data_IF_259886727501
#
_entry.id   IF_259886727501
#
_cell.length_a   1.000
_cell.length_b   1.000
_cell.length_c   1.000
_cell.angle_alpha   90.00
_cell.angle_beta   90.00
_cell.angle_gamma   90.00
#
_symmetry.space_group_name_H-M   'P 1'
#
loop_
_entity.id
_entity.type
_entity.pdbx_description
1 polymer ?
#
# COMPACT_ATOMS: atom_id res chain seq x y z
N UNK A 1 49.02 -35.45 46.83
CA UNK A 1 47.73 -35.61 46.32
C UNK A 1 47.25 -34.74 45.43
N UNK A 2 47.49 -35.35 43.73
CA UNK A 2 47.00 -34.72 42.90
C UNK A 2 45.46 -34.70 42.68
N UNK A 3 44.80 -34.05 42.28
CA UNK A 3 43.07 -34.14 42.20
C UNK A 3 42.80 -33.70 41.04
N UNK A 4 42.73 -34.58 39.90
CA UNK A 4 42.66 -34.42 38.62
C UNK A 4 41.30 -34.39 38.28
N UNK A 5 41.06 -33.07 38.26
CA UNK A 5 39.91 -32.40 37.66
C UNK A 5 39.22 -32.50 36.04
N UNK A 6 38.14 -33.60 36.15
CA UNK A 6 38.06 -33.86 34.57
C UNK A 6 37.23 -33.15 34.10
N UNK A 7 37.09 -32.27 33.56
CA UNK A 7 36.43 -30.91 32.83
C UNK A 7 35.64 -31.39 31.56
N UNK A 8 34.47 -31.68 31.94
CA UNK A 8 33.28 -31.99 31.02
C UNK A 8 32.94 -31.22 30.19
N UNK A 9 33.15 -30.87 29.18
CA UNK A 9 33.05 -30.14 27.87
C UNK A 9 31.60 -30.44 27.17
N UNK A 10 30.43 -30.10 28.11
CA UNK A 10 29.35 -29.99 27.45
C UNK A 10 29.13 -29.91 26.15
N UNK A 11 28.88 -29.93 25.09
CA UNK A 11 28.52 -29.30 23.48
C UNK A 11 26.97 -29.31 23.47
N UNK A 12 26.92 -27.47 23.51
CA UNK A 12 25.91 -27.13 22.92
C UNK A 12 25.00 -27.22 21.73
N UNK A 13 24.44 -28.43 21.24
CA UNK A 13 24.09 -28.45 20.03
C UNK A 13 22.53 -27.28 19.45
N UNK A 14 23.14 -26.65 18.95
CA UNK A 14 22.30 -25.19 18.85
C UNK A 14 20.85 -26.03 17.73
N UNK A 15 19.65 -25.68 18.85
CA UNK A 15 18.80 -26.04 18.16
C UNK A 15 18.35 -25.14 17.11
N UNK A 16 17.78 -25.27 15.90
CA UNK A 16 17.43 -24.88 14.76
C UNK A 16 16.05 -24.95 14.94
N UNK A 17 16.04 -23.14 15.70
CA UNK A 17 14.48 -22.30 15.52
C UNK A 17 14.22 -21.94 14.66
N UNK A 18 13.61 -22.71 13.30
CA UNK A 18 13.03 -22.30 12.12
C UNK A 18 11.69 -21.38 12.55
N UNK A 19 12.24 -20.43 11.85
CA UNK A 19 10.96 -19.73 11.99
C UNK A 19 9.93 -19.50 10.47
N UNK A 20 9.24 -20.28 10.70
CA UNK A 20 7.83 -20.33 9.58
C UNK A 20 7.21 -19.37 9.75
N UNK A 21 6.87 -18.41 8.02
CA UNK A 21 5.88 -17.70 7.67
C UNK A 21 4.52 -17.77 8.38
N UNK A 22 4.15 -17.11 9.16
CA UNK A 22 2.92 -16.82 9.18
C UNK A 22 1.67 -16.68 7.97
N UNK A 23 0.40 -17.21 8.15
CA UNK A 23 -0.52 -17.47 7.15
C UNK A 23 -1.25 -16.95 7.81
N UNK A 24 -2.45 -15.42 7.47
CA UNK A 24 -3.97 -15.20 7.72
C UNK A 24 -4.50 -16.01 7.57
N UNK A 25 -5.69 -16.58 8.50
CA UNK A 25 -7.21 -17.48 8.28
C UNK A 25 -7.85 -16.74 7.52
N UNK A 26 -7.93 -15.69 7.89
CA UNK A 26 -9.13 -14.56 6.82
C UNK A 26 -8.48 -13.07 6.26
N UNK A 27 -9.17 -12.85 5.53
CA UNK A 27 -8.73 -11.21 5.45
C UNK A 27 -9.32 -10.39 6.01
N UNK A 28 -9.98 -10.23 6.62
CA UNK A 28 -10.47 -10.05 8.33
C UNK A 28 -9.52 -9.67 9.49
N UNK A 29 -8.49 -10.62 9.62
CA UNK A 29 -7.60 -10.88 10.34
C UNK A 29 -6.84 -9.60 10.26
N UNK A 30 -6.68 -8.44 11.55
CA UNK A 30 -5.82 -7.71 11.58
C UNK A 30 -4.33 -8.04 12.14
N UNK A 31 -3.48 -7.77 11.81
CA UNK A 31 -2.00 -8.56 11.80
C UNK A 31 -1.55 -7.49 13.09
N UNK A 32 -1.67 -6.23 12.56
CA UNK A 32 -0.85 -5.10 13.33
C UNK A 32 -1.68 -3.90 13.25
N UNK A 33 -1.88 -3.34 14.14
CA UNK A 33 -2.11 -1.67 14.12
C UNK A 33 -1.45 -0.88 14.73
N UNK A 34 -0.70 -0.45 13.21
CA UNK A 34 0.09 0.49 13.16
C UNK A 34 -0.08 1.94 14.06
N UNK A 35 0.92 2.50 15.07
CA UNK A 35 -0.02 3.54 15.64
C UNK A 35 0.32 4.64 14.63
N UNK A 36 -0.62 5.49 14.80
CA UNK A 36 -0.64 6.76 14.17
C UNK A 36 -0.19 7.47 14.69
N UNK A 37 1.43 7.98 14.84
CA UNK A 37 2.57 8.94 15.00
C UNK A 37 1.93 9.54 14.69
N UNK A 38 2.60 11.45 15.98
CA UNK A 38 1.89 12.29 15.47
C UNK A 38 2.27 12.78 14.10
N UNK A 39 0.78 13.13 13.50
CA UNK A 39 0.93 12.63 12.09
C UNK A 39 2.25 13.11 11.13
N UNK A 40 2.18 12.07 10.36
CA UNK A 40 3.23 12.26 9.06
C UNK A 40 2.33 13.22 8.17
N UNK A 41 2.99 14.23 7.97
CA UNK A 41 2.22 15.52 7.12
C UNK A 41 1.80 14.83 6.27
N UNK A 42 2.47 13.83 4.98
CA UNK A 42 2.12 13.22 4.10
C UNK A 42 0.67 12.61 4.25
N UNK A 43 0.77 12.51 5.24
CA UNK A 43 -0.88 11.42 5.37
C UNK A 43 -1.77 12.07 5.26
N UNK A 44 -1.77 13.65 6.55
CA UNK A 44 -2.42 14.69 6.41
C UNK A 44 -3.11 15.55 5.01
N UNK A 45 -1.90 15.53 4.19
CA UNK A 45 -2.25 16.03 3.16
C UNK A 45 -3.04 15.05 2.30
N UNK A 46 -2.94 14.12 2.37
CA UNK A 46 -3.47 13.02 1.34
C UNK A 46 -5.05 12.90 1.65
N UNK A 47 -5.10 12.96 3.52
CA UNK A 47 -6.97 12.82 3.63
C UNK A 47 -7.27 14.19 3.48
N UNK A 48 -6.85 15.28 3.48
CA UNK A 48 -7.03 16.52 2.68
C UNK A 48 -7.61 16.18 1.25
N UNK A 49 -6.74 16.16 0.63
CA UNK A 49 -6.95 15.84 -0.72
C UNK A 49 -7.93 14.58 -1.20
N UNK A 50 -8.30 13.26 -0.38
CA UNK A 50 -9.00 12.20 -0.55
C UNK A 50 -10.42 13.05 0.12
N UNK A 51 -10.78 13.42 0.95
CA UNK A 51 -11.81 15.04 1.45
C UNK A 51 -12.36 15.82 0.47
N UNK A 52 -11.65 15.98 -0.65
CA UNK A 52 -12.15 16.94 -1.52
C UNK A 52 -11.91 16.39 -2.46
N UNK A 53 -12.02 15.17 -2.77
CA UNK A 53 -12.07 14.61 -4.08
C UNK A 53 -13.44 13.46 -4.02
N UNK A 54 -13.58 13.41 -2.24
CA UNK A 54 -14.98 12.83 -2.13
C UNK A 54 -16.57 13.80 -2.59
N UNK A 55 -16.00 15.37 -2.24
CA UNK A 55 -16.62 16.12 -2.36
C UNK A 55 -16.96 16.87 -4.00
N UNK A 56 -15.66 16.76 -4.31
CA UNK A 56 -15.72 17.05 -5.91
C UNK A 56 -14.92 16.09 -7.06
N UNK A 57 -15.87 14.76 -6.84
CA UNK A 57 -15.26 13.45 -7.46
C UNK A 57 -14.26 13.98 -8.91
N UNK A 58 -14.90 14.82 -10.24
CA UNK A 58 -14.56 15.45 -11.18
C UNK A 58 -13.29 16.57 -11.19
N UNK A 59 -13.01 16.86 -9.83
CA UNK A 59 -11.55 17.84 -10.25
C UNK A 59 -10.25 17.08 -10.35
N UNK A 60 -9.87 17.56 -11.66
CA UNK A 60 -8.89 16.43 -11.82
C UNK A 60 -7.63 17.04 -11.45
N UNK A 61 -7.94 18.59 -10.82
CA UNK A 61 -6.22 18.92 -10.42
C UNK A 61 -5.96 18.54 -9.00
N UNK A 62 -6.92 18.14 -7.90
CA UNK A 62 -6.86 17.39 -7.28
C UNK A 62 -6.75 15.95 -7.24
N UNK A 63 -7.69 15.05 -8.04
CA UNK A 63 -7.04 13.94 -8.05
C UNK A 63 -5.53 13.72 -8.91
N UNK A 64 -5.03 14.52 -9.58
CA UNK A 64 -3.58 14.67 -10.19
C UNK A 64 -2.71 14.89 -8.94
N UNK A 65 -2.49 15.80 -8.31
CA UNK A 65 -2.25 15.81 -7.06
C UNK A 65 -1.47 14.70 -5.75
N UNK A 66 -2.94 14.14 -5.34
CA UNK A 66 -3.29 12.59 -5.13
C UNK A 66 -2.73 11.38 -5.97
N UNK A 67 -2.53 11.62 -6.84
CA UNK A 67 -1.42 10.35 -7.74
C UNK A 67 -0.24 10.03 -7.00
N UNK A 68 0.79 10.96 -6.98
CA UNK A 68 1.84 10.79 -5.70
C UNK A 68 1.84 9.78 -4.52
N UNK A 69 0.86 10.38 -4.18
CA UNK A 69 1.04 9.65 -2.32
C UNK A 69 0.03 8.55 -2.60
N UNK A 70 -0.95 7.81 -3.36
CA UNK A 70 -1.66 7.06 -4.06
C UNK A 70 -0.28 5.42 -4.20
N UNK A 71 0.16 6.36 -5.18
CA UNK A 71 1.65 5.11 -5.27
C UNK A 71 2.39 4.53 -4.12
N UNK A 72 2.84 5.40 -2.91
CA UNK A 72 3.62 5.36 -1.98
C UNK A 72 2.99 4.51 -0.51
N UNK A 73 1.50 4.55 -0.50
CA UNK A 73 1.11 4.24 0.52
C UNK A 73 0.11 2.93 -0.05
N UNK A 74 0.41 1.73 0.41
CA UNK A 74 -0.02 0.21 0.12
C UNK A 74 -1.50 0.46 0.29
N UNK A 75 -2.53 1.50 0.15
CA UNK A 75 -3.65 1.55 0.14
C UNK A 75 -3.96 2.32 -1.69
N UNK A 76 -3.36 0.98 -1.87
CA UNK A 76 -4.39 0.67 -3.74
C UNK A 76 -5.92 0.31 -3.61
N UNK A 77 -5.89 -0.36 -2.20
CA UNK A 77 -7.39 -0.64 -1.76
C UNK A 77 -8.32 0.03 -1.46
N UNK A 78 -8.10 1.35 -1.16
CA UNK A 78 -8.92 2.36 -0.57
C UNK A 78 -9.59 3.43 -1.99
N UNK A 79 -10.43 3.31 -2.72
CA UNK A 79 -10.90 3.58 -3.72
C UNK A 79 -11.93 4.62 -3.27
N UNK A 80 -12.22 6.13 -3.21
CA UNK A 80 -13.17 6.99 -4.03
C UNK A 80 -13.31 7.30 -5.24
N UNK A 81 -14.22 6.75 -5.95
CA UNK A 81 -14.10 6.55 -7.82
C UNK A 81 -13.88 5.65 -8.16
N UNK A 82 -14.83 5.25 -8.90
CA UNK A 82 -14.81 4.49 -10.18
C UNK A 82 -14.22 4.94 -11.21
N UNK A 83 -12.95 4.13 -11.97
CA UNK A 83 -12.53 4.88 -12.63
C UNK A 83 -13.36 5.24 -14.14
N UNK A 84 -14.34 4.05 -14.00
CA UNK A 84 -15.73 4.69 -15.07
C UNK A 84 -16.05 6.13 -15.10
N UNK A 85 -16.50 6.50 -13.41
CA UNK A 85 -16.70 8.18 -13.57
C UNK A 85 -15.85 8.71 -14.24
N UNK A 86 -14.98 8.99 -14.56
CA UNK A 86 -13.66 9.68 -15.37
C UNK A 86 -13.68 9.16 -17.04
N UNK A 87 -14.87 8.02 -17.34
CA UNK A 87 -14.86 7.51 -18.79
C UNK A 87 -15.39 8.36 -19.85
N UNK A 88 -16.55 8.64 -18.86
CA UNK A 88 -17.59 9.37 -20.21
C UNK A 88 -17.28 10.77 -20.78
N UNK A 89 -16.19 10.93 -20.64
CA UNK A 89 -15.52 12.52 -21.67
C UNK A 89 -15.47 12.05 -22.68
N UNK A 90 -16.12 13.06 -23.79
CA UNK A 90 -15.81 12.41 -25.17
C UNK A 90 -14.63 12.81 -26.06
N UNK A 91 -14.26 13.93 -25.00
CA UNK A 91 -12.96 14.22 -26.28
C UNK A 91 -11.94 14.84 -24.00
N UNK A 92 -11.70 13.75 -24.23
CA UNK A 92 -10.81 13.62 -22.15
C UNK A 92 -9.16 14.24 -22.98
N UNK A 93 -9.67 15.66 -22.42
CA UNK A 93 -8.04 16.48 -22.06
C UNK A 93 -6.97 15.59 -21.58
N UNK A 94 -5.44 15.60 -21.92
CA UNK A 94 -4.73 14.83 -21.40
C UNK A 94 -4.40 14.37 -20.38
N UNK A 95 -4.69 15.39 -19.06
CA UNK A 95 -4.63 14.96 -17.98
C UNK A 95 -5.59 13.87 -17.21
N UNK A 96 -6.66 13.95 -17.67
CA UNK A 96 -7.69 12.55 -17.39
C UNK A 96 -7.34 11.36 -18.31
N UNK A 97 -6.58 11.36 -19.50
CA UNK A 97 -5.80 10.51 -19.86
C UNK A 97 -5.13 9.83 -18.94
N UNK A 98 -4.28 10.09 -18.64
CA UNK A 98 -2.82 10.03 -18.09
C UNK A 98 -3.19 9.36 -16.60
N UNK A 99 -4.00 10.24 -16.18
CA UNK A 99 -5.10 9.63 -14.62
C UNK A 99 -5.88 8.26 -15.00
N UNK A 100 -6.42 8.12 -16.13
CA UNK A 100 -7.46 6.87 -16.18
C UNK A 100 -6.31 6.18 -16.56
N UNK A 101 -5.57 5.91 -16.94
CA UNK A 101 -4.32 4.94 -17.44
C UNK A 101 -3.56 4.72 -16.42
N UNK A 102 -3.50 5.49 -15.45
CA UNK A 102 -2.29 5.10 -14.24
C UNK A 102 -3.42 4.59 -12.87
N UNK A 103 -5.10 4.64 -13.25
CA UNK A 103 -5.77 3.70 -12.69
C UNK A 103 -6.16 2.99 -13.54
N UNK A 104 -6.12 2.46 -14.47
CA UNK A 104 -6.28 1.10 -15.03
C UNK A 104 -4.45 0.13 -15.05
N UNK A 105 -3.80 0.94 -15.05
CA UNK A 105 -2.56 0.04 -14.35
C UNK A 105 -2.34 -0.46 -13.62
N UNK A 106 -3.08 0.58 -12.22
CA UNK A 106 -2.90 0.09 -10.60
C UNK A 106 -4.21 -1.08 -10.61
N UNK A 107 -4.96 -1.18 -11.25
CA UNK A 107 -6.10 -2.03 -11.41
C UNK A 107 -5.85 -3.41 -12.03
N UNK A 108 -4.16 -3.87 -13.65
CA UNK A 108 -4.01 -4.29 -13.75
C UNK A 108 -4.91 -4.78 -15.43
N UNK A 109 -5.17 -3.95 -15.53
CA UNK A 109 -5.63 -3.53 -16.38
C UNK A 109 -4.70 -3.12 -17.61
N UNK A 110 -3.66 -3.27 -18.26
CA UNK A 110 -2.94 -2.80 -18.62
C UNK A 110 -3.24 -2.48 -20.16
N UNK A 111 -3.58 -3.11 -20.79
CA UNK A 111 -4.62 -2.68 -22.05
C UNK A 111 -5.15 -1.70 -22.08
N UNK A 112 -6.21 -1.55 -20.95
CA UNK A 112 -7.10 -0.23 -20.89
C UNK A 112 -5.88 1.05 -20.67
N UNK A 113 -4.71 0.61 -20.11
CA UNK A 113 -4.16 2.02 -19.67
C UNK A 113 -3.45 2.07 -20.84
N UNK A 114 -2.98 1.57 -22.08
CA UNK A 114 -1.94 1.73 -23.10
C UNK A 114 -3.00 2.38 -24.32
N UNK A 115 -4.46 1.98 -24.09
CA UNK A 115 -5.40 2.66 -25.15
C UNK A 115 -5.64 3.65 -24.57
N UNK A 116 -5.35 4.71 -23.78
CA UNK A 116 -5.43 5.96 -23.25
C UNK A 116 -4.44 6.84 -23.62
#
# INVERSE_FOLDING_TARGET
MKRDGLAVVGLLWPAAVGATPFTPTSDAQVLERLRTRPVDPTYQELQALRSELERTPRNLEVAHRAEPHRRRSALQRLRPGSPDTLVECPSPPPLVLILRATLRQSSHDFDGALAD
#
